data_IF_446818680710
#
_entry.id   IF_446818680710
#
_cell.length_a   1.000
_cell.length_b   1.000
_cell.length_c   1.000
_cell.angle_alpha   90.00
_cell.angle_beta   90.00
_cell.angle_gamma   90.00
#
_symmetry.space_group_name_H-M   'P 1'
#
loop_
_entity.id
_entity.type
_entity.pdbx_description
1 polymer ?
#
# COMPACT_ATOMS: atom_id res chain seq x y z
N UNK A 1 28.03 -4.59 -3.32
CA UNK A 1 29.71 -5.35 -3.60
C UNK A 1 29.78 -6.39 -2.83
N UNK A 2 29.14 -6.28 -1.44
CA UNK A 2 29.25 -8.01 -0.87
C UNK A 2 28.97 -8.95 -1.40
N UNK A 3 27.90 -8.82 -2.30
CA UNK A 3 27.43 -9.94 -2.45
C UNK A 3 28.51 -10.53 -4.24
N UNK A 4 28.72 -9.28 -4.39
CA UNK A 4 29.40 -9.61 -5.68
C UNK A 4 31.28 -10.59 -5.44
N UNK A 5 31.39 -10.21 -3.98
CA UNK A 5 32.62 -10.64 -3.23
C UNK A 5 32.44 -12.15 -3.00
N UNK A 6 31.23 -12.36 -2.70
CA UNK A 6 30.87 -13.46 -2.29
C UNK A 6 31.02 -14.48 -3.22
N UNK A 7 29.95 -14.05 -4.30
CA UNK A 7 30.34 -15.11 -5.51
C UNK A 7 31.31 -15.75 -5.99
N UNK A 8 32.43 -14.20 -5.75
CA UNK A 8 33.95 -14.39 -6.29
C UNK A 8 34.78 -15.66 -5.24
N UNK A 9 33.95 -15.98 -3.90
CA UNK A 9 34.98 -16.55 -2.85
C UNK A 9 36.08 -15.84 -2.40
N UNK A 10 36.04 -14.10 -2.46
CA UNK A 10 36.71 -13.38 -1.89
C UNK A 10 36.24 -12.19 -0.67
N UNK A 11 34.85 -12.79 -0.19
CA UNK A 11 34.30 -12.16 1.05
C UNK A 11 34.90 -12.87 2.13
N UNK A 12 35.62 -13.79 2.62
CA UNK A 12 36.41 -14.19 3.54
C UNK A 12 38.13 -13.55 3.91
N UNK A 13 38.30 -13.17 2.14
CA UNK A 13 39.57 -12.57 2.73
C UNK A 13 39.88 -11.40 2.84
N UNK A 14 38.52 -10.48 2.71
CA UNK A 14 38.07 -9.39 3.21
C UNK A 14 37.89 -8.73 4.32
N UNK A 15 37.03 -10.13 5.28
CA UNK A 15 36.82 -10.01 6.77
C UNK A 15 38.46 -10.14 7.56
N UNK A 16 38.58 -11.59 7.25
CA UNK A 16 39.34 -12.02 8.18
C UNK A 16 41.22 -11.78 7.57
N UNK A 17 41.37 -11.06 6.95
CA UNK A 17 42.62 -10.84 5.98
C UNK A 17 43.95 -11.94 6.05
N UNK A 18 43.05 -13.27 6.31
CA UNK A 18 44.20 -14.84 6.49
C UNK A 18 44.83 -14.79 5.27
N UNK A 19 46.32 -15.27 6.07
CA UNK A 19 47.30 -15.53 4.87
C UNK A 19 46.88 -17.30 4.73
N UNK A 20 47.58 -17.72 3.40
CA UNK A 20 47.36 -19.02 3.04
C UNK A 20 48.40 -19.48 4.08
N UNK A 21 47.78 -21.01 5.35
CA UNK A 21 48.82 -21.43 5.72
C UNK A 21 50.46 -21.94 4.79
N UNK A 22 51.71 -21.20 5.49
CA UNK A 22 53.08 -21.75 4.86
C UNK A 22 52.78 -23.47 3.84
N UNK A 23 53.26 -23.51 2.99
CA UNK A 23 54.00 -24.81 2.28
C UNK A 23 54.75 -25.62 3.20
N UNK A 24 54.16 -26.97 3.62
CA UNK A 24 54.62 -28.06 3.90
C UNK A 24 56.35 -28.56 3.32
N UNK A 25 57.40 -28.96 3.98
CA UNK A 25 58.52 -29.67 3.55
C UNK A 25 58.32 -30.61 1.89
N UNK A 26 58.75 -30.15 1.09
CA UNK A 26 58.43 -30.57 -0.25
C UNK A 26 57.23 -30.64 -0.79
N UNK A 27 56.36 -29.30 -1.26
CA UNK A 27 54.93 -29.17 -1.91
C UNK A 27 55.08 -29.51 -2.80
N UNK A 28 54.05 -30.17 -3.22
CA UNK A 28 53.52 -30.80 -4.80
C UNK A 28 53.70 -29.77 -5.88
N UNK A 29 53.45 -29.72 -7.04
CA UNK A 29 53.04 -28.72 -7.80
C UNK A 29 51.49 -27.97 -7.55
N UNK A 30 50.68 -28.97 -7.40
CA UNK A 30 49.38 -28.42 -7.22
C UNK A 30 48.93 -27.47 -5.81
N UNK A 31 50.09 -28.19 -4.84
CA UNK A 31 49.92 -27.56 -3.83
C UNK A 31 50.59 -25.67 -4.01
N UNK A 32 51.54 -25.91 -4.55
CA UNK A 32 52.11 -24.48 -4.80
C UNK A 32 51.02 -23.63 -5.43
N UNK A 33 50.61 -24.43 -6.81
CA UNK A 33 49.20 -23.63 -7.19
C UNK A 33 48.53 -23.20 -6.56
N UNK A 34 48.10 -23.98 -5.78
CA UNK A 34 47.01 -23.58 -4.60
C UNK A 34 47.58 -22.18 -3.77
N UNK A 35 48.70 -22.15 -3.07
CA UNK A 35 48.71 -21.16 -1.98
C UNK A 35 49.40 -19.36 -3.26
N UNK A 36 49.66 -20.12 -4.17
CA UNK A 36 49.71 -18.55 -4.94
C UNK A 36 48.50 -18.10 -5.36
N UNK A 37 47.66 -19.41 -5.54
CA UNK A 37 46.17 -18.84 -6.40
C UNK A 37 45.25 -18.19 -4.88
N UNK A 38 45.64 -18.53 -3.59
CA UNK A 38 45.19 -18.26 -2.01
C UNK A 38 45.96 -16.49 -1.81
N UNK A 39 47.24 -16.53 -2.18
CA UNK A 39 48.01 -15.27 -2.47
C UNK A 39 47.38 -14.26 -3.19
N UNK A 40 47.22 -14.48 -4.40
CA UNK A 40 45.89 -13.70 -5.51
C UNK A 40 45.30 -13.45 -5.29
N UNK A 41 43.95 -14.29 -4.24
CA UNK A 41 42.60 -13.19 -3.76
C UNK A 41 42.86 -12.67 -3.28
N UNK A 42 43.37 -11.80 -2.55
CA UNK A 42 43.70 -10.43 -1.63
C UNK A 42 44.02 -9.33 -2.83
N UNK A 43 44.92 -9.67 -3.70
CA UNK A 43 44.44 -8.69 -4.57
C UNK A 43 43.33 -8.45 -5.96
N UNK A 44 43.11 -9.94 -5.99
CA UNK A 44 41.70 -10.04 -6.55
C UNK A 44 40.52 -8.97 -6.07
N UNK A 45 40.56 -9.14 -4.61
CA UNK A 45 39.75 -8.48 -4.08
C UNK A 45 39.73 -7.12 -4.01
N UNK A 46 40.84 -6.60 -3.25
CA UNK A 46 40.99 -5.11 -4.08
C UNK A 46 40.81 -4.59 -5.35
N UNK A 47 41.10 -5.14 -6.45
CA UNK A 47 40.74 -5.18 -7.83
C UNK A 47 38.97 -5.04 -8.03
N UNK A 48 38.36 -6.12 -7.16
CA UNK A 48 37.12 -5.92 -7.47
C UNK A 48 36.43 -5.18 -6.18
N UNK A 49 36.87 -4.36 -5.33
CA UNK A 49 36.57 -3.44 -4.92
C UNK A 49 36.63 -1.83 -5.61
N UNK A 50 37.78 -1.79 -6.22
CA UNK A 50 38.34 -0.56 -7.36
C UNK A 50 37.36 -0.40 -8.94
N UNK A 51 36.81 -1.52 -8.53
CA UNK A 51 36.60 -1.68 -10.19
C UNK A 51 34.73 -1.05 -9.75
N UNK A 52 34.12 -0.81 -8.45
CA UNK A 52 32.59 -0.77 -8.02
C UNK A 52 32.92 0.54 -8.07
N UNK A 53 33.62 1.43 -7.92
CA UNK A 53 33.79 2.72 -7.21
C UNK A 53 34.00 3.94 -8.09
N UNK A 54 33.80 5.17 -8.07
CA UNK A 54 33.82 5.96 -8.68
C UNK A 54 35.34 7.26 -8.49
N UNK A 55 36.24 7.46 -9.63
CA UNK A 55 37.22 8.30 -9.74
C UNK A 55 37.86 8.89 -8.50
N UNK A 56 36.23 9.64 -8.09
CA UNK A 56 36.72 10.24 -6.87
C UNK A 56 36.60 10.03 -5.38
N UNK A 57 36.08 8.43 -5.36
CA UNK A 57 36.47 7.61 -4.02
C UNK A 57 37.67 6.83 -4.59
N UNK A 58 37.70 6.49 -5.48
CA UNK A 58 39.20 5.44 -5.60
C UNK A 58 40.39 6.16 -5.51
N UNK A 59 40.19 7.60 -5.86
CA UNK A 59 41.67 8.70 -5.15
C UNK A 59 42.14 8.62 -3.96
N UNK A 60 41.13 8.06 -2.80
CA UNK A 60 41.34 8.69 -1.47
C UNK A 60 41.54 7.30 -0.79
N UNK A 61 41.17 5.86 -1.68
CA UNK A 61 41.48 4.33 -1.03
C UNK A 61 42.69 3.72 -1.72
N UNK A 62 43.50 4.30 -2.54
CA UNK A 62 44.38 3.44 -3.83
C UNK A 62 45.79 3.69 -2.81
N UNK A 63 45.46 3.97 -2.02
CA UNK A 63 47.08 4.13 -1.00
C UNK A 63 46.96 2.69 -0.43
N UNK A 64 45.73 1.96 0.32
CA UNK A 64 45.15 1.42 0.76
C UNK A 64 46.22 -0.24 0.77
N UNK A 65 46.78 -0.87 1.50
CA UNK A 65 47.72 -2.25 0.77
C UNK A 65 46.28 -3.14 1.43
N UNK A 66 45.41 -3.56 2.21
CA UNK A 66 44.73 -4.31 2.64
C UNK A 66 43.09 -4.33 2.20
N UNK A 67 42.92 -5.68 1.58
CA UNK A 67 41.27 -5.29 0.80
C UNK A 67 40.33 -5.39 2.41
N UNK A 68 41.12 -5.56 3.97
CA UNK A 68 40.00 -4.68 4.83
C UNK A 68 39.88 -2.97 4.62
N UNK A 69 40.93 -2.88 4.88
CA UNK A 69 41.31 -1.39 5.20
C UNK A 69 40.46 -0.78 3.86
N UNK A 70 40.74 -1.01 2.53
CA UNK A 70 39.70 -0.60 1.64
C UNK A 70 38.28 -0.82 1.57
N UNK A 71 38.02 -1.75 2.03
CA UNK A 71 36.43 -1.86 3.11
C UNK A 71 36.34 -1.29 4.12
N UNK A 72 36.85 -0.94 5.18
CA UNK A 72 36.81 -0.09 6.06
C UNK A 72 36.22 1.62 5.67
N UNK A 73 37.61 2.07 4.89
CA UNK A 73 37.32 3.04 4.65
C UNK A 73 36.12 3.55 3.17
N UNK A 74 35.76 2.12 3.07
CA UNK A 74 34.67 2.92 1.74
C UNK A 74 32.95 2.83 2.68
N UNK A 75 33.38 1.75 3.97
CA UNK A 75 32.21 1.96 4.54
C UNK A 75 32.31 2.84 5.67
N UNK A 76 33.24 3.55 5.67
CA UNK A 76 33.16 5.07 6.78
C UNK A 76 32.78 6.26 5.97
N UNK A 77 32.99 6.40 4.31
CA UNK A 77 33.28 6.81 3.53
C UNK A 77 31.60 7.44 3.32
N UNK A 78 30.95 6.40 2.71
CA UNK A 78 29.47 6.33 2.44
C UNK A 78 28.50 5.90 3.74
N UNK A 79 28.90 5.11 4.47
CA UNK A 79 28.21 5.09 5.59
C UNK A 79 28.35 6.19 6.97
N UNK A 80 29.39 6.76 6.69
CA UNK A 80 29.81 7.44 7.65
C UNK A 80 30.57 7.14 9.19
N UNK A 81 31.26 7.86 9.98
CA UNK A 81 32.12 7.25 10.78
C UNK A 81 30.94 6.28 11.99
N UNK A 82 31.26 5.56 12.99
CA UNK A 82 30.80 4.44 13.24
C UNK A 82 29.57 5.90 14.97
N UNK A 83 30.70 7.21 15.14
CA UNK A 83 29.92 8.16 16.12
C UNK A 83 28.90 8.78 15.04
N UNK A 84 28.64 9.32 13.62
CA UNK A 84 27.75 9.48 12.58
C UNK A 84 26.68 8.56 13.04
N UNK A 85 27.46 7.37 12.70
CA UNK A 85 25.90 6.43 12.65
C UNK A 85 25.12 6.28 13.91
N UNK A 86 26.13 6.46 14.95
CA UNK A 86 24.95 6.39 16.41
C UNK A 86 24.71 7.49 16.84
N UNK A 87 24.50 8.79 16.37
CA UNK A 87 23.72 10.17 16.34
C UNK A 87 22.67 10.10 15.45
N UNK A 88 22.86 9.76 14.17
CA UNK A 88 21.75 9.29 13.53
C UNK A 88 20.65 8.52 13.89
N UNK A 89 20.96 7.27 14.48
CA UNK A 89 20.20 6.11 15.67
C UNK A 89 19.73 6.75 16.42
N UNK A 90 20.49 7.30 17.34
CA UNK A 90 19.80 8.76 18.16
C UNK A 90 18.80 9.49 17.72
N UNK A 91 19.04 9.91 16.83
CA UNK A 91 17.93 10.64 16.22
C UNK A 91 16.81 9.97 15.41
N UNK A 92 17.00 9.34 15.18
CA UNK A 92 15.47 7.94 14.55
C UNK A 92 15.15 7.49 15.73
N UNK A 93 15.53 6.97 17.05
CA UNK A 93 14.88 6.67 17.93
C UNK A 93 13.72 7.60 19.12
N UNK A 94 14.54 8.90 18.66
CA UNK A 94 13.82 10.25 18.98
C UNK A 94 12.22 10.49 18.27
N UNK A 95 13.26 10.11 16.82
CA UNK A 95 11.37 10.92 16.17
C UNK A 95 10.95 9.02 16.02
N UNK A 96 11.18 8.22 15.87
CA UNK A 96 9.98 7.22 16.52
C UNK A 96 9.37 7.24 17.99
N UNK A 97 10.17 7.71 19.13
CA UNK A 97 9.19 7.72 20.03
C UNK A 97 8.29 9.21 20.36
N UNK A 98 8.37 9.61 19.74
CA UNK A 98 7.73 10.67 19.15
C UNK A 98 6.53 11.16 18.23
N UNK A 99 6.41 9.78 17.07
CA UNK A 99 6.21 9.90 16.50
C UNK A 99 4.33 9.34 16.82
N UNK A 100 3.42 10.33 16.42
CA UNK A 100 2.06 9.89 16.93
C UNK A 100 1.13 10.32 15.66
N UNK A 101 -0.11 9.78 15.61
CA UNK A 101 -0.85 9.72 14.24
C UNK A 101 -1.96 10.91 14.25
N UNK A 102 -2.18 11.57 13.49
CA UNK A 102 -2.91 12.88 13.43
C UNK A 102 -4.67 12.60 13.51
N UNK A 103 -4.80 13.70 13.87
CA UNK A 103 -6.23 13.14 13.81
C UNK A 103 -7.21 13.02 12.42
N UNK A 104 -6.04 13.85 11.27
CA UNK A 104 -6.73 13.54 9.78
C UNK A 104 -5.72 12.73 8.89
N UNK A 105 -5.35 12.07 9.88
CA UNK A 105 -4.15 11.36 9.17
C UNK A 105 -4.67 10.05 8.76
N UNK A 106 -4.66 8.90 7.69
CA UNK A 106 -5.09 7.66 7.98
C UNK A 106 -4.38 7.04 8.22
N UNK A 107 -4.26 5.25 8.66
CA UNK A 107 -3.96 4.42 9.22
C UNK A 107 -3.04 3.78 8.21
N UNK A 108 -2.84 3.75 6.80
CA UNK A 108 -2.17 3.51 6.10
C UNK A 108 -1.24 4.67 6.14
N UNK A 109 -1.10 5.64 5.83
CA UNK A 109 -0.06 6.87 5.90
C UNK A 109 0.53 6.77 7.40
N UNK A 110 -0.17 6.66 8.49
CA UNK A 110 0.77 6.86 9.76
C UNK A 110 1.63 5.48 9.50
N UNK A 111 1.12 3.90 9.12
CA UNK A 111 2.16 3.22 9.26
C UNK A 111 3.14 2.99 8.08
N UNK A 112 2.65 3.87 7.26
CA UNK A 112 3.65 3.78 6.71
C UNK A 112 4.99 4.73 7.14
N UNK A 113 4.73 5.98 7.56
CA UNK A 113 5.55 6.88 7.89
C UNK A 113 6.33 6.68 9.00
N UNK A 114 5.41 5.28 9.97
CA UNK A 114 6.55 4.78 11.09
C UNK A 114 7.10 3.42 10.68
N UNK A 115 6.96 3.01 9.84
CA UNK A 115 7.80 1.66 9.02
C UNK A 115 9.05 2.55 8.36
N UNK A 116 9.00 3.95 7.04
CA UNK A 116 10.42 3.84 6.82
C UNK A 116 11.25 4.18 7.92
N UNK A 117 10.70 4.95 9.25
CA UNK A 117 11.72 5.29 10.35
C UNK A 117 12.34 3.73 10.58
N UNK A 118 11.41 3.26 11.10
CA UNK A 118 11.72 1.51 11.44
C UNK A 118 12.99 1.23 10.79
N UNK A 119 12.47 1.03 9.43
CA UNK A 119 13.77 0.70 8.44
C UNK A 119 14.94 1.38 8.36
N UNK A 120 14.76 3.07 8.64
CA UNK A 120 15.74 3.35 8.44
C UNK A 120 17.08 3.12 9.66
N UNK A 121 16.16 2.76 10.79
CA UNK A 121 16.69 2.23 12.15
C UNK A 121 17.80 1.17 12.02
N UNK A 122 16.63 0.05 11.03
CA UNK A 122 17.63 -1.64 11.03
C UNK A 122 18.47 -0.86 9.70
N UNK A 123 18.86 -0.46 8.75
CA UNK A 123 19.67 -0.37 7.98
C UNK A 123 20.62 0.46 8.52
N UNK A 124 20.50 1.19 9.56
CA UNK A 124 22.18 1.82 10.40
C UNK A 124 22.79 0.74 11.43
N UNK A 125 21.76 -0.67 11.34
CA UNK A 125 22.48 -1.74 12.06
C UNK A 125 21.69 -1.87 13.35
N UNK A 126 20.70 -1.21 13.74
CA UNK A 126 19.70 -1.74 15.16
C UNK A 126 19.01 -2.64 15.01
N UNK A 127 19.82 -4.05 15.06
CA UNK A 127 18.95 -5.36 15.42
C UNK A 127 18.23 -5.89 16.71
N UNK A 128 18.42 -4.86 17.85
CA UNK A 128 17.27 -4.95 18.91
C UNK A 128 16.31 -4.63 18.67
N UNK A 129 15.63 -3.84 17.67
CA UNK A 129 14.73 -2.71 17.53
C UNK A 129 13.58 -4.25 16.73
N UNK A 130 12.56 -4.80 17.82
CA UNK A 130 11.69 -5.60 17.19
C UNK A 130 10.17 -5.10 16.88
N UNK A 131 9.64 -6.01 16.24
CA UNK A 131 8.20 -5.19 15.77
C UNK A 131 7.67 -5.74 17.04
N UNK A 132 7.64 -5.97 17.82
CA UNK A 132 6.78 -5.75 19.39
C UNK A 132 6.69 -4.29 19.72
N UNK A 133 7.61 -3.87 19.68
CA UNK A 133 8.05 -1.95 20.12
C UNK A 133 6.80 -1.54 19.31
N UNK A 134 6.85 -1.62 17.99
CA UNK A 134 6.28 -1.01 16.89
C UNK A 134 4.77 -1.29 16.98
N UNK A 135 4.30 -2.37 17.35
CA UNK A 135 2.97 -2.86 18.27
C UNK A 135 2.85 -1.70 18.78
N UNK A 136 3.75 -2.02 20.26
CA UNK A 136 3.54 -1.39 21.49
C UNK A 136 2.58 0.16 21.18
N UNK A 137 4.08 1.10 20.13
CA UNK A 137 3.93 2.18 19.84
C UNK A 137 2.53 2.67 18.87
N UNK A 138 2.48 1.82 17.94
CA UNK A 138 1.03 1.59 17.10
C UNK A 138 0.23 2.04 18.21
N UNK A 139 -0.40 1.06 19.42
CA UNK A 139 -1.51 1.11 20.12
C UNK A 139 -1.65 2.29 20.93
N UNK A 140 -0.54 2.56 21.52
CA UNK A 140 -0.31 4.16 22.38
C UNK A 140 -0.07 5.25 21.55
N UNK A 141 -0.53 5.10 19.83
CA UNK A 141 0.13 6.16 18.88
C UNK A 141 -0.76 7.14 18.64
N UNK A 142 -2.12 5.82 18.34
CA UNK A 142 -3.38 6.50 17.74
C UNK A 142 -4.68 7.32 18.34
N UNK A 143 -4.97 8.16 17.23
CA UNK A 143 -5.90 9.08 18.27
C UNK A 143 -7.59 8.31 18.86
N UNK A 144 -7.48 9.19 19.81
CA UNK A 144 -9.00 8.76 20.44
C UNK A 144 -9.63 8.17 20.28
N UNK A 145 -10.17 8.53 18.74
CA UNK A 145 -11.07 7.83 17.77
C UNK A 145 -10.75 6.38 17.35
N UNK A 146 -10.05 5.53 17.84
CA UNK A 146 -9.33 4.02 17.86
C UNK A 146 -9.21 3.60 19.48
N UNK A 147 -9.82 4.33 19.99
CA UNK A 147 -9.57 3.84 21.66
C UNK A 147 -10.23 2.69 22.16
N UNK A 148 -12.01 2.23 21.94
CA UNK A 148 -12.48 1.38 21.75
C UNK A 148 -12.60 0.24 20.88
N UNK A 149 -11.47 0.70 19.61
CA UNK A 149 -11.07 -0.83 18.74
C UNK A 149 -9.77 -1.41 19.52
N UNK A 150 -8.60 -0.36 20.39
CA UNK A 150 -7.80 -1.00 20.77
C UNK A 150 -8.54 -1.35 21.99
N UNK A 151 -8.85 -1.54 23.43
CA UNK A 151 -9.29 -2.10 24.12
C UNK A 151 -9.52 -2.92 24.06
N UNK A 152 -10.75 -3.29 22.75
CA UNK A 152 -11.24 -4.73 22.14
C UNK A 152 -9.59 -5.63 21.36
N UNK A 153 -8.87 -5.17 21.39
CA UNK A 153 -7.77 -5.76 20.43
C UNK A 153 -6.95 -6.52 22.02
N UNK A 154 -7.08 -5.34 22.87
CA UNK A 154 -6.52 -6.27 24.13
C UNK A 154 -6.98 -6.93 25.18
N UNK A 155 -8.16 -6.93 24.97
CA UNK A 155 -9.12 -7.81 25.54
C UNK A 155 -9.20 -9.37 24.84
N UNK A 156 -9.07 -9.10 23.16
CA UNK A 156 -9.19 -10.16 22.31
C UNK A 156 -8.15 -11.06 21.99
N UNK A 157 -6.87 -10.17 22.34
CA UNK A 157 -5.56 -10.58 21.41
C UNK A 157 -4.09 -11.11 22.21
N UNK A 158 -3.82 -12.12 22.10
CA UNK A 158 -2.69 -11.82 22.68
C UNK A 158 -1.56 -10.88 22.01
N UNK A 159 -1.14 -10.35 22.82
CA UNK A 159 -0.27 -8.76 22.50
C UNK A 159 1.26 -9.18 22.46
N UNK A 160 1.63 -10.35 22.43
CA UNK A 160 3.02 -10.83 22.29
C UNK A 160 2.93 -11.42 21.02
N UNK A 161 2.13 -12.11 20.32
CA UNK A 161 2.08 -12.38 18.99
C UNK A 161 1.77 -12.06 18.03
N UNK A 162 1.01 -10.35 18.61
CA UNK A 162 -0.03 -9.97 17.61
C UNK A 162 1.45 -9.34 16.77
N UNK A 163 0.81 -9.67 15.10
CA UNK A 163 2.03 -8.44 14.30
C UNK A 163 1.30 -6.98 13.81
N UNK A 164 2.76 -6.42 13.42
CA UNK A 164 2.21 -4.82 12.67
C UNK A 164 1.06 -4.96 11.92
N UNK A 165 1.62 -6.16 10.82
CA UNK A 165 0.25 -6.47 9.82
C UNK A 165 -1.32 -6.62 10.15
N UNK A 166 -1.42 -7.70 11.13
CA UNK A 166 -3.03 -7.86 11.77
C UNK A 166 -3.35 -6.39 12.37
N UNK A 167 -2.20 -5.60 13.27
CA UNK A 167 -2.53 -4.42 14.11
C UNK A 167 -3.22 -3.82 13.11
N UNK A 168 -2.46 -3.12 12.32
CA UNK A 168 -3.03 -2.51 10.80
C UNK A 168 -3.64 -2.79 10.24
N UNK A 169 -4.21 -3.71 10.09
CA UNK A 169 -5.71 -4.50 9.12
C UNK A 169 -6.41 -3.81 10.20
N UNK A 170 -6.47 -4.27 11.31
CA UNK A 170 -7.68 -4.24 12.35
C UNK A 170 -8.29 -3.05 12.51
N UNK A 171 -7.50 -1.97 12.58
CA UNK A 171 -7.59 -0.21 12.83
C UNK A 171 -7.53 -0.07 11.45
N UNK A 172 -6.98 -0.30 10.27
CA UNK A 172 -7.80 -0.02 9.17
C UNK A 172 -9.24 0.01 8.43
N UNK A 173 -9.22 -1.48 9.19
CA UNK A 173 -11.03 -2.08 8.56
C UNK A 173 -12.06 -1.03 9.68
N UNK A 174 -11.10 -0.83 10.96
CA UNK A 174 -12.20 -0.07 11.89
C UNK A 174 -12.61 1.72 10.70
N UNK A 175 -10.95 2.27 10.32
CA UNK A 175 -11.40 3.56 9.47
C UNK A 175 -12.30 3.29 8.39
N UNK A 176 -12.26 2.28 7.69
CA UNK A 176 -12.94 1.90 6.65
C UNK A 176 -14.63 2.31 6.89
N UNK A 177 -14.80 1.07 8.03
CA UNK A 177 -15.93 1.01 8.58
C UNK A 177 -16.65 2.59 8.65
N UNK A 178 -16.03 3.22 9.80
CA UNK A 178 -16.32 4.82 10.05
C UNK A 178 -16.42 5.84 9.04
N UNK A 179 -15.84 5.42 7.67
CA UNK A 179 -15.87 6.64 6.23
C UNK A 179 -17.42 5.57 5.95
N UNK A 180 -17.78 4.81 5.75
CA UNK A 180 -19.05 4.23 5.05
C UNK A 180 -20.35 4.62 5.95
N UNK A 181 -20.28 4.75 7.08
CA UNK A 181 -21.23 5.63 7.72
C UNK A 181 -21.54 6.71 7.85
N UNK A 182 -20.53 7.54 7.75
CA UNK A 182 -20.50 8.95 7.76
C UNK A 182 -21.09 9.40 6.74
N UNK A 183 -20.20 8.76 5.40
CA UNK A 183 -20.88 9.18 3.90
C UNK A 183 -22.55 8.92 3.84
N UNK A 184 -23.57 7.14 4.52
CA UNK A 184 -24.33 7.12 4.55
C UNK A 184 -24.98 8.32 5.24
N UNK A 185 -25.14 8.49 6.59
CA UNK A 185 -25.35 9.85 7.31
C UNK A 185 -25.36 10.96 6.57
N UNK A 186 -24.59 11.39 5.48
CA UNK A 186 -24.26 12.58 4.82
C UNK A 186 -25.79 12.43 3.90
N UNK A 187 -25.84 11.34 3.14
CA UNK A 187 -26.49 11.08 2.16
C UNK A 187 -27.96 10.64 2.49
N UNK A 188 -28.61 10.53 4.03
CA UNK A 188 -29.65 10.66 4.70
C UNK A 188 -30.08 11.82 4.80
N UNK A 189 -28.47 12.89 5.05
CA UNK A 189 -29.31 14.12 5.85
C UNK A 189 -29.82 14.98 4.61
N UNK A 190 -29.09 14.78 3.29
CA UNK A 190 -29.37 15.01 2.01
C UNK A 190 -30.89 14.77 1.40
N UNK A 191 -31.13 13.43 1.70
CA UNK A 191 -32.54 12.79 1.56
C UNK A 191 -33.82 13.78 2.34
N UNK A 192 -33.40 13.80 3.68
CA UNK A 192 -34.20 14.57 4.39
C UNK A 192 -34.29 15.77 4.39
N UNK A 193 -33.67 16.40 3.43
CA UNK A 193 -33.75 17.78 3.14
C UNK A 193 -35.13 17.95 1.97
N UNK A 194 -34.81 17.09 0.97
CA UNK A 194 -36.05 17.53 0.07
C UNK A 194 -37.16 16.51 0.30
N UNK A 195 -37.59 16.17 1.55
CA UNK A 195 -39.07 15.77 1.81
C UNK A 195 -39.54 16.33 3.15
N UNK A 196 -38.99 17.91 2.67
CA UNK A 196 -39.61 18.79 4.09
C UNK A 196 -40.82 19.84 3.49
N UNK A 197 -41.89 18.58 3.94
CA UNK A 197 -43.57 18.95 4.15
C UNK A 197 -44.64 18.19 4.14
N UNK A 198 -44.94 17.67 5.36
CA UNK A 198 -46.46 17.98 5.89
C UNK A 198 -46.41 16.93 7.09
N UNK A 199 -46.22 17.92 8.19
CA UNK A 199 -46.70 17.70 9.37
C UNK A 199 -48.17 17.87 9.52
N UNK A 200 -49.43 17.08 9.86
CA UNK A 200 -50.29 16.89 9.98
C UNK A 200 -51.18 15.41 10.27
N UNK A 201 -51.58 15.12 11.13
CA UNK A 201 -52.83 14.70 12.13
C UNK A 201 -52.66 13.10 12.55
N UNK A 202 -52.42 12.69 13.51
CA UNK A 202 -53.52 11.62 14.01
C UNK A 202 -54.72 11.14 12.96
N UNK A 203 -54.60 9.42 12.63
CA UNK A 203 -55.96 8.83 13.16
C UNK A 203 -55.76 7.36 12.90
N UNK A 204 -56.12 6.98 14.13
CA UNK A 204 -56.28 5.50 14.72
C UNK A 204 -57.21 4.38 13.87
N UNK A 205 -57.53 3.73 13.03
CA UNK A 205 -58.35 2.63 12.89
C UNK A 205 -57.69 1.36 12.02
N UNK A 206 -57.75 0.33 12.69
CA UNK A 206 -58.37 -1.12 11.64
C UNK A 206 -57.80 -1.66 10.50
N UNK A 207 -57.75 -2.78 10.67
CA UNK A 207 -57.35 -4.20 9.63
C UNK A 207 -58.51 -4.30 9.05
N UNK A 208 -58.02 -4.40 7.59
CA UNK A 208 -58.59 -5.56 6.99
C UNK A 208 -57.43 -6.07 5.50
N UNK A 209 -57.85 -6.92 5.55
CA UNK A 209 -57.23 -8.12 3.94
C UNK A 209 -57.70 -7.17 2.85
N UNK A 210 -56.59 -7.20 1.80
CA UNK A 210 -56.68 -7.03 0.59
C UNK A 210 -55.76 -7.49 -0.67
N UNK A 211 -55.87 -8.42 -1.32
CA UNK A 211 -54.81 -8.57 -2.66
C UNK A 211 -54.37 -7.47 -3.21
N UNK A 212 -53.00 -8.07 -3.44
CA UNK A 212 -51.82 -7.04 -4.22
C UNK A 212 -52.72 -6.77 -5.63
N UNK A 213 -52.05 -5.55 -6.49
CA UNK A 213 -52.46 -4.97 -8.10
C UNK A 213 -51.80 -3.64 -8.11
N UNK A 214 -51.02 -4.16 -8.60
CA UNK A 214 -49.98 -2.44 -9.43
C UNK A 214 -50.85 -1.65 -9.83
N UNK A 215 -49.97 -0.55 -9.54
CA UNK A 215 -50.42 0.95 -9.88
C UNK A 215 -49.69 1.89 -10.37
N UNK A 216 -49.47 1.47 -11.50
CA UNK A 216 -48.60 2.98 -12.19
C UNK A 216 -49.55 4.07 -12.66
N UNK A 217 -48.88 5.32 -11.87
CA UNK A 217 -50.07 6.11 -11.62
C UNK A 217 -49.72 7.13 -13.06
N UNK A 218 -50.69 6.52 -13.88
CA UNK A 218 -50.77 7.42 -15.40
C UNK A 218 -51.22 8.84 -14.73
N UNK A 219 -50.37 9.63 -15.35
CA UNK A 219 -50.94 11.19 -15.17
C UNK A 219 -50.96 11.17 -16.31
N UNK A 220 -52.71 11.76 -16.76
CA UNK A 220 -53.13 11.88 -18.24
C UNK A 220 -52.21 13.36 -18.97
N UNK A 221 -50.86 13.48 -18.86
CA UNK A 221 -50.52 14.39 -20.02
C UNK A 221 -50.63 13.86 -21.35
N UNK A 222 -51.22 15.09 -22.01
CA UNK A 222 -51.12 15.26 -23.31
C UNK A 222 -50.14 14.68 -24.16
N UNK A 223 -50.37 13.95 -24.98
CA UNK A 223 -49.23 13.27 -26.00
C UNK A 223 -47.85 14.18 -26.25
N UNK A 224 -46.71 14.09 -25.89
CA UNK A 224 -45.47 14.72 -26.09
C UNK A 224 -45.34 14.72 -27.14
N UNK A 225 -45.09 16.22 -28.19
CA UNK A 225 -44.93 16.46 -29.34
C UNK A 225 -43.51 15.80 -30.06
N UNK A 226 -42.83 15.42 -28.79
CA UNK A 226 -41.12 15.04 -29.21
C UNK A 226 -40.95 13.65 -29.25
N UNK A 227 -41.90 13.07 -28.80
CA UNK A 227 -41.70 11.59 -28.12
C UNK A 227 -43.35 10.29 -28.25
N UNK A 228 -44.69 11.11 -28.27
CA UNK A 228 -45.42 10.76 -28.40
C UNK A 228 -46.12 9.78 -26.91
N UNK A 229 -45.31 10.13 -25.97
CA UNK A 229 -45.64 9.45 -24.97
C UNK A 229 -46.21 10.52 -23.77
N UNK A 230 -47.05 10.24 -22.91
CA UNK A 230 -48.70 10.73 -21.78
C UNK A 230 -48.13 10.42 -20.39
N UNK A 231 -46.54 10.08 -20.31
CA UNK A 231 -45.94 10.22 -18.83
C UNK A 231 -45.28 11.63 -17.88
N UNK A 232 -45.03 12.17 -19.19
CA UNK A 232 -44.13 13.68 -18.91
C UNK A 232 -44.87 14.54 -19.24
N UNK A 233 -44.63 15.89 -18.52
CA UNK A 233 -45.11 17.32 -19.20
C UNK A 233 -44.27 17.49 -20.71
N UNK A 234 -44.64 18.66 -21.03
CA UNK A 234 -43.53 19.02 -22.43
C UNK A 234 -42.33 19.50 -22.42
N UNK A 235 -42.45 19.98 -20.93
CA UNK A 235 -40.69 20.45 -20.39
C UNK A 235 -39.97 19.45 -19.94
N UNK A 236 -40.49 18.43 -19.29
CA UNK A 236 -39.70 17.85 -18.89
C UNK A 236 -38.87 16.38 -19.85
N UNK A 237 -39.55 16.77 -21.22
CA UNK A 237 -39.27 15.31 -22.43
C UNK A 237 -37.36 15.42 -21.84
N UNK A 238 -37.20 14.19 -22.01
CA UNK A 238 -35.60 13.74 -22.11
C UNK A 238 -35.19 14.17 -23.47
N UNK A 239 -36.16 13.89 -24.10
CA UNK A 239 -35.85 14.06 -25.70
C UNK A 239 -35.76 15.46 -26.31
N UNK A 240 -35.81 16.36 -25.48
CA UNK A 240 -35.73 17.78 -25.93
C UNK A 240 -34.34 18.08 -26.34
N UNK A 241 -34.26 18.87 -27.48
CA UNK A 241 -33.32 18.88 -28.46
C UNK A 241 -31.91 17.74 -28.33
N UNK A 242 -32.51 16.41 -28.60
CA UNK A 242 -31.87 15.32 -28.84
C UNK A 242 -32.39 14.45 -30.31
N UNK A 243 -31.34 14.39 -31.04
CA UNK A 243 -31.62 13.79 -32.94
C UNK A 243 -32.27 12.52 -32.36
N UNK A 244 -33.86 12.37 -32.45
CA UNK A 244 -34.57 11.27 -31.93
C UNK A 244 -34.05 9.86 -33.35
N UNK A 245 -33.20 9.13 -32.99
CA UNK A 245 -33.12 7.89 -33.59
C UNK A 245 -34.38 6.62 -33.38
N UNK A 246 -34.61 6.88 -35.02
CA UNK A 246 -35.27 5.94 -34.90
C UNK A 246 -34.44 4.40 -35.69
N UNK A 247 -34.91 3.19 -34.53
CA UNK A 247 -34.22 2.59 -35.50
C UNK A 247 -35.09 1.35 -34.93
N UNK A 248 -35.26 0.83 -36.77
CA UNK A 248 -36.45 0.37 -37.20
C UNK A 248 -36.79 -1.14 -36.56
N UNK A 249 -35.39 -1.80 -36.40
CA UNK A 249 -35.39 -3.19 -35.70
C UNK A 249 -36.52 -3.48 -34.65
N UNK A 250 -36.82 -2.62 -33.99
CA UNK A 250 -37.56 -2.38 -32.50
C UNK A 250 -38.88 -1.43 -32.62
N UNK A 251 -39.05 -0.36 -33.64
CA UNK A 251 -39.92 0.78 -33.77
C UNK A 251 -39.90 1.05 -32.21
N UNK A 252 -39.01 1.52 -31.53
CA UNK A 252 -39.20 2.09 -30.25
C UNK A 252 -38.40 3.32 -30.22
N UNK A 253 -38.53 4.13 -30.14
CA UNK A 253 -37.96 5.60 -30.32
C UNK A 253 -37.07 5.64 -29.50
N UNK A 254 -35.61 6.28 -29.29
CA UNK A 254 -35.17 7.08 -28.03
C UNK A 254 -34.03 6.45 -27.99
N UNK A 255 -33.26 5.52 -28.75
CA UNK A 255 -32.02 4.54 -28.49
C UNK A 255 -31.01 4.38 -29.67
N UNK A 256 -29.92 4.55 -29.88
CA UNK A 256 -29.06 4.00 -31.26
C UNK A 256 -29.00 2.42 -31.40
N UNK A 257 -28.85 1.84 -32.24
CA UNK A 257 -28.26 0.54 -32.45
C UNK A 257 -27.46 -0.09 -31.60
N UNK A 258 -26.57 1.08 -30.93
CA UNK A 258 -25.86 0.14 -30.55
C UNK A 258 -26.23 -0.42 -28.68
N UNK A 259 -27.18 0.54 -28.33
CA UNK A 259 -28.14 0.56 -27.17
C UNK A 259 -29.48 -0.29 -27.29
N UNK A 260 -29.87 -1.07 -27.94
CA UNK A 260 -31.02 -1.69 -28.27
C UNK A 260 -30.99 -3.11 -27.87
N UNK A 261 -31.63 -3.20 -26.64
CA UNK A 261 -31.91 -4.12 -25.86
C UNK A 261 -32.10 -5.44 -26.49
N UNK A 262 -33.13 -5.36 -27.50
CA UNK A 262 -34.10 -6.69 -28.26
C UNK A 262 -32.74 -7.05 -28.81
N UNK A 263 -32.02 -5.95 -29.74
CA UNK A 263 -30.83 -6.54 -29.96
C UNK A 263 -30.01 -7.51 -29.66
N UNK A 264 -29.34 -6.90 -28.34
CA UNK A 264 -28.44 -7.29 -27.16
C UNK A 264 -28.96 -8.93 -26.94
N UNK A 265 -30.01 -9.26 -26.33
CA UNK A 265 -31.05 -10.38 -26.01
C UNK A 265 -30.59 -11.46 -27.40
N UNK A 266 -30.81 -11.19 -28.85
CA UNK A 266 -30.79 -11.89 -29.63
C UNK A 266 -29.66 -12.65 -29.97
N UNK A 267 -28.50 -11.65 -29.71
CA UNK A 267 -26.67 -11.90 -30.23
C UNK A 267 -26.86 -13.24 -28.94
N UNK A 268 -26.95 -13.03 -27.60
CA UNK A 268 -26.91 -13.54 -26.32
C UNK A 268 -27.27 -15.15 -27.07
N UNK A 269 -29.08 -15.27 -27.45
CA UNK A 269 -29.48 -16.22 -27.46
C UNK A 269 -28.89 -17.08 -28.94
N UNK A 270 -28.34 -16.23 -29.65
CA UNK A 270 -27.34 -17.32 -30.39
C UNK A 270 -26.28 -17.55 -30.56
N UNK A 271 -25.34 -16.79 -29.23
CA UNK A 271 -24.38 -17.54 -28.80
C UNK A 271 -24.31 -18.51 -27.98
N UNK A 272 -25.32 -18.85 -27.09
CA UNK A 272 -25.79 -20.60 -26.50
C UNK A 272 -26.63 -21.37 -27.20
N UNK A 273 -26.42 -21.41 -29.05
CA UNK A 273 -26.58 -22.38 -29.35
C UNK A 273 -25.33 -22.99 -30.59
#
# INVERSE_FOLDING_TARGET
MKFVLRSQGLWNVVIFEANPPPLRENPTIAQIKAYEEEKLKKDKAITCLHAGLADHIFTKIMDLETPKQVWDKIQDEFEGNSRVKSIRLLTLKRKFELMKMKDNESVKDYSGRLMDVVNQMRLLGETSFTDQKVVDNIMVSVPKRFEAKISAIEESCDLQTLTIIELTSKLHAQEQRVSIRSDEVIEGAFRAKHNGRNFGKSRTFNKNKGKGEGSSRKGNFLPCFHCQRTNHSKEDCWFKDKPLFHYNFCNKNGHSEKYCRLKKNQLEQQLEK
#
